data_IF_210818707773
#
_entry.id   IF_210818707773
#
_cell.length_a   1.000
_cell.length_b   1.000
_cell.length_c   1.000
_cell.angle_alpha   90.00
_cell.angle_beta   90.00
_cell.angle_gamma   90.00
#
_symmetry.space_group_name_H-M   'P 1'
#
loop_
_entity.id
_entity.type
_entity.pdbx_description
1 polymer ?
#
# COMPACT_ATOMS: atom_id res chain seq x y z
N UNK A 1 6.37 12.71 11.52
CA UNK A 1 6.71 13.62 10.93
C UNK A 1 6.13 13.59 9.94
N UNK A 2 5.98 14.63 8.69
CA UNK A 2 5.29 14.53 7.78
C UNK A 2 5.75 13.53 6.89
N UNK A 3 4.80 12.80 6.04
CA UNK A 3 5.18 11.21 4.92
C UNK A 3 6.38 11.47 3.59
N UNK A 4 6.16 12.81 3.57
CA UNK A 4 7.17 13.48 2.22
C UNK A 4 8.59 13.37 2.85
N UNK A 5 8.61 13.92 4.35
CA UNK A 5 10.02 14.13 4.67
C UNK A 5 10.62 12.53 5.40
N UNK A 6 9.81 11.92 5.31
CA UNK A 6 10.21 10.18 5.81
C UNK A 6 10.58 9.80 4.80
N UNK A 7 10.18 10.04 3.37
CA UNK A 7 10.89 9.30 1.88
C UNK A 7 11.93 9.58 1.51
N UNK A 8 11.64 11.44 1.79
CA UNK A 8 12.96 12.07 1.20
C UNK A 8 14.66 11.39 2.36
N UNK A 9 14.01 11.45 3.51
CA UNK A 9 15.13 10.82 4.73
C UNK A 9 15.54 9.19 4.41
N UNK A 10 14.66 8.37 3.92
CA UNK A 10 15.13 7.01 4.25
C UNK A 10 16.39 6.22 3.12
N UNK A 11 16.75 5.58 3.99
CA UNK A 11 18.07 4.67 3.20
C UNK A 11 17.31 3.76 1.76
N UNK A 12 18.14 3.17 1.09
CA UNK A 12 17.70 1.99 0.40
C UNK A 12 16.75 1.01 0.68
N UNK A 13 16.74 0.92 1.75
CA UNK A 13 16.37 -0.59 2.25
C UNK A 13 14.84 0.20 3.07
N UNK A 14 15.06 1.56 3.72
CA UNK A 14 13.94 2.09 3.98
C UNK A 14 12.54 2.64 3.32
N UNK A 15 13.63 2.65 1.57
CA UNK A 15 13.02 2.97 0.27
C UNK A 15 12.08 1.76 -0.27
N UNK A 16 13.01 0.62 -0.27
CA UNK A 16 12.33 -0.54 -0.96
C UNK A 16 11.31 -1.15 -0.04
N UNK A 17 11.29 -1.09 0.93
CA UNK A 17 10.86 -1.52 2.21
C UNK A 17 9.09 -0.86 2.10
N UNK A 18 9.27 0.62 2.04
CA UNK A 18 7.81 1.12 2.24
C UNK A 18 7.10 1.08 0.90
N UNK A 19 8.21 0.84 -0.01
CA UNK A 19 7.16 1.01 -1.26
C UNK A 19 6.47 -0.43 -1.31
N UNK A 20 7.56 -1.49 -1.22
CA UNK A 20 6.71 -3.01 -1.20
C UNK A 20 5.40 -2.90 -0.26
N UNK A 21 5.61 -2.34 1.08
CA UNK A 21 4.58 -2.59 1.47
C UNK A 21 3.40 -1.97 1.48
N UNK A 22 3.41 -0.95 1.01
CA UNK A 22 2.53 0.02 -0.01
C UNK A 22 2.00 -0.99 -0.96
N UNK A 23 2.25 -1.82 -1.89
CA UNK A 23 1.70 -2.55 -2.67
C UNK A 23 1.11 -3.61 -2.04
N UNK A 24 1.66 -4.26 -0.87
CA UNK A 24 1.32 -5.39 -0.11
C UNK A 24 -0.31 -5.23 0.32
N UNK A 25 0.01 -4.23 0.56
CA UNK A 25 -1.28 -3.37 1.67
C UNK A 25 -2.58 -3.37 0.52
N UNK A 26 -2.28 -2.74 -0.54
CA UNK A 26 -3.52 -2.85 -1.42
C UNK A 26 -3.66 -4.08 -1.96
N UNK A 27 -2.87 -5.25 -2.29
CA UNK A 27 -3.53 -6.67 -2.88
C UNK A 27 -4.58 -7.27 -1.73
N UNK A 28 -5.67 -7.19 -1.60
CA UNK A 28 -6.24 -7.83 -0.54
C UNK A 28 -5.73 -9.37 -1.02
N UNK A 29 -4.72 -10.55 -1.26
CA UNK A 29 -4.76 -11.56 -1.08
C UNK A 29 -6.05 -12.61 -0.49
N UNK A 30 -6.09 -13.91 -0.96
CA UNK A 30 -6.59 -14.63 -0.05
C UNK A 30 -4.90 -15.13 0.82
N UNK A 31 -5.58 -15.84 1.48
CA UNK A 31 -4.68 -16.59 2.81
C UNK A 31 -3.19 -17.18 2.56
N UNK A 32 -3.61 -17.91 1.54
CA UNK A 32 -3.11 -19.06 0.17
C UNK A 32 -1.95 -18.06 -0.32
N UNK A 33 -2.31 -17.22 -0.82
CA UNK A 33 -1.64 -16.17 -1.46
C UNK A 33 -0.89 -14.87 -0.94
N UNK A 34 -0.50 -14.64 0.07
CA UNK A 34 -0.50 -13.88 1.44
C UNK A 34 0.87 -13.60 1.15
N UNK A 35 1.83 -14.39 0.81
CA UNK A 35 3.46 -15.02 1.36
C UNK A 35 4.28 -14.58 -0.58
N UNK A 36 3.20 -14.03 -1.30
CA UNK A 36 3.76 -13.67 -2.45
C UNK A 36 4.78 -12.69 -2.62
N UNK A 37 5.10 -12.12 -1.90
CA UNK A 37 6.15 -10.88 -1.92
C UNK A 37 7.13 -11.04 -0.66
N UNK A 38 6.99 -12.43 -0.24
CA UNK A 38 8.03 -13.08 0.85
C UNK A 38 9.65 -12.90 0.27
N UNK A 39 9.78 -13.80 -1.04
CA UNK A 39 11.54 -13.51 -1.65
C UNK A 39 11.79 -11.98 -1.60
N UNK A 40 11.27 -10.70 -1.67
CA UNK A 40 11.68 -9.64 -1.83
C UNK A 40 11.65 -8.72 -0.64
N UNK A 41 10.85 -9.33 0.24
CA UNK A 41 11.39 -9.18 1.79
C UNK A 41 12.43 -9.63 2.23
N UNK A 42 12.67 -11.14 1.96
CA UNK A 42 13.95 -11.58 2.16
C UNK A 42 15.10 -10.99 1.53
N UNK A 43 15.09 -10.17 0.09
CA UNK A 43 15.95 -9.79 -0.95
C UNK A 43 16.31 -7.98 0.32
N UNK A 44 14.88 -7.43 0.66
CA UNK A 44 15.14 -6.03 1.41
C UNK A 44 15.84 -6.08 2.98
N UNK A 45 15.68 -7.03 3.59
CA UNK A 45 16.47 -7.51 4.95
C UNK A 45 17.97 -7.89 4.93
N UNK A 46 18.40 -8.76 3.42
CA UNK A 46 19.60 -8.65 3.01
C UNK A 46 20.56 -7.67 2.49
N UNK A 47 19.93 -6.26 2.60
CA UNK A 47 20.58 -5.13 1.59
C UNK A 47 20.39 -4.91 0.28
N UNK A 48 19.47 -5.78 -0.38
CA UNK A 48 19.74 -5.26 -1.49
C UNK A 48 20.27 -6.56 -2.90
N UNK A 49 20.59 -7.48 -1.59
CA UNK A 49 21.23 -9.12 -2.22
C UNK A 49 20.18 -9.33 -3.07
N UNK A 50 20.57 -9.41 -4.13
CA UNK A 50 19.95 -10.34 -5.56
C UNK A 50 18.41 -9.31 -5.65
N UNK A 51 18.58 -8.30 -5.66
CA UNK A 51 17.25 -7.64 -5.97
C UNK A 51 16.78 -7.79 -7.43
N UNK A 52 17.72 -7.68 -8.29
CA UNK A 52 16.74 -7.78 -9.23
C UNK A 52 16.43 -9.56 -10.15
N UNK A 53 17.47 -10.03 -9.37
CA UNK A 53 15.86 -11.69 -9.55
C UNK A 53 15.06 -11.95 -8.98
N UNK A 54 14.76 -11.43 -7.57
CA UNK A 54 14.23 -11.48 -6.32
C UNK A 54 12.70 -10.45 -6.98
N UNK A 55 12.74 -9.81 -7.61
CA UNK A 55 11.90 -8.51 -8.39
C UNK A 55 11.70 -9.51 -9.69
N UNK A 56 12.07 -9.68 -10.42
CA UNK A 56 11.44 -10.80 -11.45
C UNK A 56 11.02 -11.64 -10.66
N UNK A 57 11.52 -12.85 -9.86
CA UNK A 57 10.82 -13.69 -9.34
C UNK A 57 9.27 -12.95 -8.62
N UNK A 58 8.82 -11.91 -8.21
CA UNK A 58 8.14 -11.07 -7.15
C UNK A 58 7.18 -11.18 -8.14
N UNK A 59 7.58 -10.26 -9.55
CA UNK A 59 6.38 -10.09 -10.86
C UNK A 59 6.41 -11.68 -11.47
N UNK A 60 6.95 -12.56 -11.70
CA UNK A 60 6.33 -13.41 -11.93
C UNK A 60 5.09 -14.71 -11.14
N UNK A 61 5.54 -14.13 -9.73
CA UNK A 61 4.81 -15.32 -8.68
C UNK A 61 3.33 -14.15 -8.57
N UNK A 62 3.27 -12.51 -8.61
CA UNK A 62 2.09 -12.03 -8.55
C UNK A 62 1.55 -12.61 -10.26
N UNK A 63 1.90 -12.52 -11.48
CA UNK A 63 0.96 -12.66 -12.63
C UNK A 63 0.45 -13.91 -12.35
N UNK A 64 1.16 -14.80 -11.80
CA UNK A 64 0.65 -16.40 -11.98
C UNK A 64 -0.49 -16.51 -11.03
N UNK A 65 -0.56 -15.71 -9.28
CA UNK A 65 -1.64 -15.69 -8.99
C UNK A 65 -3.13 -14.66 -9.66
N UNK A 66 -2.43 -13.60 -10.26
CA UNK A 66 -3.77 -12.79 -11.08
C UNK A 66 -4.17 -13.66 -12.04
N UNK A 67 -3.30 -14.83 -12.92
CA UNK A 67 -3.69 -15.46 -13.79
C UNK A 67 -4.88 -16.96 -13.08
N UNK A 68 -4.31 -17.27 -11.77
CA UNK A 68 -5.06 -18.30 -11.58
C UNK A 68 -6.81 -17.90 -11.09
N UNK A 69 -6.29 -16.11 -10.32
CA UNK A 69 -8.12 -15.50 -10.23
C UNK A 69 -9.17 -15.84 -12.08
N UNK A 70 -8.29 -15.60 -12.68
CA UNK A 70 -9.10 -15.21 -14.03
C UNK A 70 -9.06 -16.75 -14.42
N UNK A 71 -9.26 -17.96 -14.11
CA UNK A 71 -9.45 -18.94 -14.45
C UNK A 71 -11.00 -20.04 -14.46
N UNK A 72 -11.32 -20.01 -15.63
CA UNK A 72 -12.66 -20.66 -15.02
C UNK A 72 -12.78 -21.39 -14.19
N UNK A 73 -13.83 -21.21 -13.86
CA UNK A 73 -14.10 -22.21 -12.27
C UNK A 73 -13.56 -21.87 -11.03
N UNK A 74 -12.97 -21.14 -10.97
CA UNK A 74 -12.26 -19.89 -10.18
C UNK A 74 -13.60 -19.48 -9.19
N UNK A 75 -13.59 -19.44 -7.26
CA UNK A 75 -14.66 -18.74 -6.52
C UNK A 75 -14.47 -17.17 -6.57
N UNK A 76 -13.99 -16.60 -7.74
CA UNK A 76 -14.00 -15.19 -7.92
C UNK A 76 -15.43 -14.85 -8.35
N UNK A 77 -15.81 -13.72 -7.85
CA UNK A 77 -16.44 -12.28 -8.00
C UNK A 77 -16.50 -12.25 -9.79
N UNK A 78 -16.80 -12.47 -10.29
CA UNK A 78 -16.37 -12.34 -12.33
C UNK A 78 -16.87 -11.00 -12.42
N UNK A 79 -17.18 -10.23 -11.46
CA UNK A 79 -18.21 -8.72 -11.85
C UNK A 79 -17.21 -7.88 -10.79
N UNK A 80 -16.55 -8.32 -9.94
CA UNK A 80 -15.51 -7.43 -9.07
C UNK A 80 -14.29 -7.28 -9.75
N UNK A 81 -14.08 -5.53 -10.13
CA UNK A 81 -12.65 -5.08 -11.25
C UNK A 81 -11.64 -5.31 -10.23
N UNK A 82 -10.75 -5.88 -11.13
CA UNK A 82 -9.53 -6.47 -10.68
C UNK A 82 -8.40 -5.44 -10.50
N UNK A 83 -9.27 -3.95 -10.67
CA UNK A 83 -8.10 -3.01 -10.69
C UNK A 83 -6.96 -2.83 -9.84
N UNK A 84 -7.35 -3.15 -8.97
CA UNK A 84 -6.32 -3.36 -7.75
C UNK A 84 -4.80 -4.08 -8.21
N UNK A 85 -5.48 -5.22 -8.88
CA UNK A 85 -4.24 -6.18 -9.25
C UNK A 85 -3.15 -5.53 -10.27
N UNK A 86 -4.58 -5.09 -11.41
CA UNK A 86 -3.30 -4.97 -12.41
C UNK A 86 -2.72 -3.34 -11.63
N UNK A 87 -3.26 -2.54 -10.72
CA UNK A 87 -2.49 -1.44 -10.31
C UNK A 87 -1.13 -2.11 -10.12
N UNK A 88 -1.04 -3.10 -8.91
CA UNK A 88 -0.25 -3.43 -8.29
C UNK A 88 0.34 -4.21 -9.17
N UNK A 89 0.48 -5.03 -10.52
CA UNK A 89 1.05 -5.49 -11.09
C UNK A 89 1.79 -4.33 -11.93
N UNK A 90 1.12 -3.07 -12.14
CA UNK A 90 2.02 -2.03 -12.96
C UNK A 90 2.81 -1.26 -11.76
N UNK A 91 2.83 -0.91 -10.91
CA UNK A 91 3.25 -0.76 -9.73
C UNK A 91 4.99 -1.46 -9.74
N UNK A 92 4.57 -2.83 -9.07
CA UNK A 92 5.99 -3.76 -9.17
C UNK A 92 6.68 -3.59 -10.47
N UNK A 93 5.80 -3.96 -11.53
CA UNK A 93 6.42 -3.62 -13.23
C UNK A 93 7.67 -2.53 -12.75
N UNK A 94 6.79 -1.33 -12.32
CA UNK A 94 7.79 0.20 -12.21
C UNK A 94 9.08 -0.02 -11.40
N UNK A 95 8.96 -0.87 -10.65
CA UNK A 95 9.94 -0.73 -9.31
C UNK A 95 11.79 -0.87 -9.82
N UNK A 96 12.32 -0.13 -9.52
CA UNK A 96 13.52 -0.46 -10.17
C UNK A 96 14.44 -1.15 -10.09
N UNK A 97 15.19 -1.67 -11.00
CA UNK A 97 15.98 -2.78 -11.23
C UNK A 97 17.15 -2.50 -10.63
N UNK A 98 17.89 -1.73 -10.07
CA UNK A 98 18.54 -1.05 -9.31
C UNK A 98 18.45 -1.15 -8.17
N UNK A 99 19.45 -1.17 -7.01
CA UNK A 99 19.74 -0.76 -5.72
C UNK A 99 20.38 0.54 -5.24
N UNK A 100 19.10 1.43 -5.54
CA UNK A 100 20.18 2.72 -6.08
C UNK A 100 18.83 3.70 -4.93
N UNK A 101 19.12 5.08 -4.20
CA UNK A 101 18.26 5.32 -3.68
C UNK A 101 17.54 6.47 -4.13
N UNK A 102 17.92 7.27 -5.32
CA UNK A 102 17.25 8.13 -6.47
C UNK A 102 15.77 7.18 -6.82
N UNK A 103 16.29 6.13 -7.75
CA UNK A 103 15.15 5.50 -8.52
C UNK A 103 14.10 4.40 -6.99
N UNK A 104 14.60 4.10 -6.08
CA UNK A 104 13.68 3.17 -5.06
C UNK A 104 12.81 4.50 -4.33
N UNK A 105 13.48 6.32 -4.41
CA UNK A 105 12.59 7.32 -3.89
C UNK A 105 11.33 7.81 -4.59
N UNK A 106 12.25 7.81 -6.27
CA UNK A 106 10.92 7.86 -6.87
C UNK A 106 9.49 7.10 -7.00
N UNK A 107 10.42 5.80 -7.20
CA UNK A 107 9.47 4.33 -6.75
C UNK A 107 8.37 3.98 -5.25
N UNK A 108 9.27 4.60 -4.27
CA UNK A 108 8.15 4.64 -2.62
C UNK A 108 7.51 5.81 -2.62
N UNK A 109 7.59 6.76 -3.79
CA UNK A 109 6.74 8.40 -3.22
C UNK A 109 5.59 7.73 -4.42
N UNK A 110 5.54 7.21 -5.48
CA UNK A 110 5.01 6.75 -6.41
C UNK A 110 3.95 5.47 -5.45
N UNK A 111 4.29 4.74 -5.16
CA UNK A 111 3.51 3.58 -4.54
C UNK A 111 3.30 4.28 -3.01
N UNK A 112 3.61 5.00 -2.50
CA UNK A 112 2.93 6.23 -1.66
C UNK A 112 1.55 6.36 -1.77
N UNK A 113 1.57 7.77 -2.75
CA UNK A 113 0.43 8.24 -3.68
C UNK A 113 -0.41 7.06 -3.89
N UNK A 114 -0.54 6.23 -4.52
CA UNK A 114 -1.35 5.31 -5.16
C UNK A 114 -2.16 4.33 -4.31
N UNK A 115 -0.98 4.37 -3.34
CA UNK A 115 -1.90 3.61 -2.34
C UNK A 115 -2.94 4.53 -1.83
N UNK A 116 -2.55 5.69 -1.06
CA UNK A 116 -3.75 6.55 -0.50
C UNK A 116 -4.89 6.68 -1.10
N UNK A 117 -4.55 6.99 -2.83
CA UNK A 117 -5.64 7.19 -3.82
C UNK A 117 -6.84 5.83 -3.62
N UNK A 118 -6.02 4.37 -3.56
CA UNK A 118 -6.71 3.40 -3.62
C UNK A 118 -7.66 3.26 -2.13
N UNK A 119 -7.19 3.63 -0.91
CA UNK A 119 -7.97 3.98 0.35
C UNK A 119 -9.17 4.69 0.05
N UNK A 120 -8.70 5.92 -0.20
CA UNK A 120 -9.68 7.40 -0.47
C UNK A 120 -10.93 6.57 -1.14
N UNK A 121 -10.42 5.68 -2.49
CA UNK A 121 -11.62 5.14 -3.19
C UNK A 121 -12.30 4.37 -2.32
N UNK A 122 -11.46 3.74 -1.43
CA UNK A 122 -12.60 2.53 -0.94
C UNK A 122 -13.54 3.52 0.79
N UNK A 123 -13.06 4.72 0.77
CA UNK A 123 -13.40 4.85 1.94
C UNK A 123 -14.97 5.82 1.69
N UNK A 124 -14.72 6.64 0.24
CA UNK A 124 -15.97 7.27 -0.64
C UNK A 124 -17.03 6.31 -0.86
N UNK A 125 -18.12 5.42 -0.28
CA UNK A 125 -19.14 5.49 -0.65
C UNK A 125 -19.77 6.72 -0.74
N UNK A 126 -19.99 7.14 -1.88
CA UNK A 126 -21.01 7.87 -2.80
C UNK A 126 -20.68 9.26 -2.75
N UNK A 127 -19.16 9.78 -2.63
CA UNK A 127 -18.59 11.42 -2.55
C UNK A 127 -18.06 11.38 -3.84
N UNK A 128 -18.99 12.26 -4.44
CA UNK A 128 -18.39 12.69 -6.50
C UNK A 128 -17.41 13.85 -6.22
N UNK A 129 -16.63 13.86 -5.37
CA UNK A 129 -16.00 15.07 -5.19
C UNK A 129 -14.83 14.77 -6.01
N UNK A 130 -14.66 15.79 -6.96
CA UNK A 130 -13.58 15.51 -8.36
C UNK A 130 -12.15 15.26 -8.15
N UNK A 131 -11.94 14.86 -9.34
CA UNK A 131 -10.88 13.84 -8.97
C UNK A 131 -9.11 15.40 -8.59
N UNK A 132 -9.28 16.25 -8.81
CA UNK A 132 -8.20 17.73 -8.66
C UNK A 132 -8.45 18.01 -7.05
N UNK A 133 -9.35 18.19 -6.62
CA UNK A 133 -10.00 18.76 -5.26
C UNK A 133 -9.47 16.98 -4.17
N UNK A 134 -9.39 16.15 -4.78
CA UNK A 134 -9.10 14.97 -4.06
C UNK A 134 -7.01 14.48 -4.25
N UNK A 135 -6.69 15.22 -5.17
CA UNK A 135 -5.54 15.41 -5.59
C UNK A 135 -4.82 16.60 -4.37
N UNK A 136 -5.13 17.15 -4.74
CA UNK A 136 -4.71 18.48 -3.62
C UNK A 136 -5.06 17.96 -1.78
N UNK A 137 -6.21 17.42 -1.65
CA UNK A 137 -6.14 17.02 -0.03
C UNK A 137 -5.24 15.96 0.22
N UNK A 138 -5.13 15.12 -0.93
CA UNK A 138 -3.88 13.97 -0.15
C UNK A 138 -2.55 14.65 -0.49
N UNK A 139 -2.46 15.38 -1.10
CA UNK A 139 -0.92 16.53 -0.71
C UNK A 139 -0.46 17.37 0.05
N UNK A 140 -1.56 17.51 0.69
CA UNK A 140 -1.45 18.43 2.06
C UNK A 140 -1.43 17.35 2.98
N UNK A 141 -2.11 16.42 3.16
CA UNK A 141 -2.24 15.02 4.16
C UNK A 141 -0.60 14.29 4.15
N UNK A 142 -0.02 14.50 2.97
CA UNK A 142 1.23 14.08 3.19
C UNK A 142 2.12 14.96 3.64
N UNK A 143 2.26 16.14 3.56
CA UNK A 143 2.74 16.69 3.94
C UNK A 143 2.67 17.29 5.81
N UNK A 144 1.44 17.17 5.92
CA UNK A 144 1.27 17.49 6.91
C UNK A 144 -0.17 16.38 7.84
N UNK A 145 0.50 15.57 8.49
CA UNK A 145 -0.16 14.42 9.15
C UNK A 145 -1.01 14.92 10.36
N UNK A 146 -0.62 15.99 10.90
CA UNK A 146 -1.86 16.81 12.16
C UNK A 146 -2.03 17.15 11.62
N UNK A 147 -2.78 17.47 10.25
CA UNK A 147 -4.11 17.90 9.04
C UNK A 147 -4.99 16.80 9.22
N UNK A 148 -4.66 15.50 9.86
CA UNK A 148 -5.99 14.11 9.65
C UNK A 148 -6.10 14.53 10.58
N UNK A 149 -7.55 14.88 11.23
CA UNK A 149 -8.19 14.40 12.41
C UNK A 149 -8.35 12.65 12.72
N UNK A 150 -8.47 12.95 13.66
CA UNK A 150 -8.60 11.48 14.49
C UNK A 150 -10.16 10.68 14.16
N UNK A 151 -10.18 9.55 13.41
CA UNK A 151 -11.09 9.16 13.31
C UNK A 151 -11.94 8.35 14.13
N UNK A 152 -11.74 8.74 15.36
CA UNK A 152 -12.05 8.11 16.43
C UNK A 152 -13.57 8.83 16.78
N UNK A 153 -15.09 7.71 16.71
CA UNK A 153 -16.25 7.92 16.98
C UNK A 153 -16.97 8.67 16.70
N UNK A 154 -18.26 8.47 15.98
CA UNK A 154 -19.91 9.24 15.82
C UNK A 154 -19.60 10.38 15.16
N UNK A 155 -18.75 10.59 14.24
CA UNK A 155 -19.05 11.78 13.16
C UNK A 155 -20.35 11.58 12.16
N UNK A 156 -21.54 11.81 12.86
CA UNK A 156 -22.71 12.11 12.32
C UNK A 156 -22.93 13.29 12.19
N UNK A 157 -23.19 13.41 10.82
CA UNK A 157 -23.41 14.92 9.56
C UNK A 157 -22.67 15.35 9.19
N UNK A 158 -22.82 15.11 7.81
CA UNK A 158 -22.28 17.06 7.24
C UNK A 158 -21.38 18.17 7.27
N UNK A 159 -20.19 18.29 6.42
CA UNK A 159 -19.76 19.44 6.70
C UNK A 159 -18.22 18.96 7.45
N UNK A 160 -18.02 18.40 7.88
CA UNK A 160 -16.79 18.10 8.19
C UNK A 160 -15.48 17.78 7.08
N UNK A 161 -14.88 18.62 6.29
CA UNK A 161 -13.62 18.50 5.84
C UNK A 161 -12.42 17.29 5.98
N UNK A 162 -13.06 16.32 6.26
CA UNK A 162 -11.80 15.35 6.92
C UNK A 162 -11.90 14.46 5.83
N UNK A 163 -10.74 13.66 5.79
CA UNK A 163 -10.05 12.32 5.25
C UNK A 163 -10.90 11.04 5.66
N UNK A 164 -10.98 10.47 4.67
CA UNK A 164 -12.19 9.20 5.07
C UNK A 164 -11.24 8.42 6.15
N UNK A 165 -11.81 7.46 6.80
CA UNK A 165 -10.91 6.65 8.14
C UNK A 165 -9.80 5.23 7.33
N UNK A 166 -10.12 4.97 6.25
CA UNK A 166 -9.19 4.04 5.88
C UNK A 166 -8.08 5.01 4.73
N UNK A 167 -7.80 5.89 4.41
CA UNK A 167 -7.07 6.79 3.70
C UNK A 167 -6.41 7.36 5.46
N UNK A 168 -6.99 8.01 6.34
CA UNK A 168 -6.30 8.27 7.31
C UNK A 168 -5.46 7.01 8.11
N UNK A 169 -6.16 5.81 7.51
CA UNK A 169 -5.56 4.55 8.87
C UNK A 169 -4.52 4.45 7.76
N UNK A 170 -4.25 4.34 6.55
CA UNK A 170 -2.92 4.13 5.73
C UNK A 170 -2.07 5.39 5.54
N UNK A 171 -2.44 6.87 5.72
CA UNK A 171 -1.52 7.40 5.45
C UNK A 171 -0.79 7.24 7.25
N UNK A 172 -1.43 6.94 8.24
CA UNK A 172 -0.37 6.69 9.67
C UNK A 172 0.28 5.27 9.73
N UNK A 173 -0.03 4.39 8.81
CA UNK A 173 0.72 3.13 8.70
C UNK A 173 2.05 3.32 7.68
N UNK A 174 1.72 4.14 6.66
CA UNK A 174 3.02 4.52 5.84
C UNK A 174 4.08 5.50 7.03
N UNK A 175 3.83 6.50 7.29
CA UNK A 175 4.54 7.27 8.17
C UNK A 175 4.81 6.25 9.37
N UNK A 176 4.43 5.23 9.69
CA UNK A 176 4.84 4.68 11.36
C UNK A 176 5.74 3.28 10.63
N UNK A 177 5.68 2.68 9.78
CA UNK A 177 6.48 2.28 8.55
C UNK A 177 8.08 2.75 8.44
N UNK A 178 8.12 4.24 8.05
CA UNK A 178 9.19 4.68 7.64
C UNK A 178 9.88 5.16 9.18
N UNK A 179 9.61 5.52 10.16
CA UNK A 179 9.69 5.76 11.31
C UNK A 179 10.26 4.66 12.06
N UNK A 180 9.63 3.34 12.22
CA UNK A 180 9.75 1.94 12.43
C UNK A 180 11.58 1.98 11.53
N UNK A 181 11.50 2.35 10.20
CA UNK A 181 12.90 1.49 9.29
C UNK A 181 13.69 2.65 9.74
N UNK A 182 13.12 4.05 9.90
CA UNK A 182 14.50 4.94 10.99
C UNK A 182 14.83 4.95 11.98
N UNK A 183 14.27 3.86 12.95
CA UNK A 183 14.25 4.03 14.78
C UNK A 183 14.84 2.77 14.98
N UNK A 184 14.55 1.43 13.97
CA UNK A 184 14.97 0.32 14.43
C UNK A 184 16.10 -0.36 13.28
N UNK A 185 17.16 -0.38 13.47
CA UNK A 185 17.99 -1.11 12.19
C UNK A 185 18.08 -2.49 12.28
N UNK A 186 18.08 -3.18 10.82
CA UNK A 186 18.03 -4.37 10.47
C UNK A 186 16.93 -4.99 10.34
N UNK A 187 16.99 -7.04 11.20
CA UNK A 187 16.11 -7.68 10.69
C UNK A 187 14.49 -7.59 11.48
N UNK A 188 14.62 -6.38 12.73
CA UNK A 188 13.90 -6.23 14.04
C UNK A 188 13.01 -5.44 13.14
N UNK A 189 13.36 -4.15 12.71
CA UNK A 189 12.81 -3.37 12.45
C UNK A 189 11.81 -3.76 11.07
N UNK A 190 12.42 -4.70 10.35
CA UNK A 190 11.73 -4.99 8.92
C UNK A 190 10.74 -6.51 9.71
N UNK A 191 10.95 -7.07 10.52
CA UNK A 191 9.53 -7.39 10.66
C UNK A 191 8.87 -6.81 11.54
N UNK A 192 8.66 -5.80 11.91
CA UNK A 192 7.86 -4.57 12.43
C UNK A 192 7.24 -3.73 11.01
N UNK A 193 8.11 -4.09 9.88
CA UNK A 193 7.08 -3.16 9.27
C UNK A 193 6.22 -4.12 8.27
N UNK A 194 6.80 -5.07 8.16
CA UNK A 194 5.80 -6.73 7.45
C UNK A 194 4.76 -6.81 8.23
N UNK A 195 4.70 -6.77 9.84
CA UNK A 195 3.39 -7.10 10.60
C UNK A 195 2.25 -6.30 10.63
N UNK A 196 2.61 -4.60 10.41
CA UNK A 196 2.12 -3.54 9.81
C UNK A 196 1.60 -3.79 8.84
N UNK A 197 2.28 -3.99 7.38
CA UNK A 197 2.06 -4.68 6.05
C UNK A 197 1.02 -5.48 6.10
N UNK A 198 0.63 -7.02 6.96
CA UNK A 198 -0.08 -7.80 6.99
C UNK A 198 -1.22 -6.93 7.74
N UNK A 199 -1.67 -6.26 8.96
CA UNK A 199 -3.06 -5.86 9.52
C UNK A 199 -2.97 -4.97 8.57
N UNK A 200 -2.36 -3.95 8.19
CA UNK A 200 -3.08 -3.42 6.82
C UNK A 200 -3.86 -3.69 5.60
N UNK A 201 -3.38 -5.01 4.90
CA UNK A 201 -3.99 -5.83 4.14
C UNK A 201 -5.08 -6.56 5.07
N UNK A 202 -5.12 -6.96 6.06
CA UNK A 202 -6.51 -7.74 6.68
C UNK A 202 -7.60 -6.22 6.85
N UNK A 203 -6.98 -5.76 6.91
CA UNK A 203 -8.07 -4.31 7.35
C UNK A 203 -8.95 -4.19 5.75
N UNK A 204 -7.60 -4.28 4.57
CA UNK A 204 -8.13 -3.95 3.23
C UNK A 204 -9.46 -4.59 3.04
N UNK A 205 -9.11 -5.90 2.88
CA UNK A 205 -9.99 -7.59 2.65
C UNK A 205 -11.18 -7.25 3.50
N UNK A 206 -11.04 -6.68 5.27
CA UNK A 206 -12.34 -7.12 5.41
C UNK A 206 -13.48 -5.92 4.94
N UNK A 207 -13.03 -4.95 4.62
CA UNK A 207 -13.30 -3.65 3.93
C UNK A 207 -14.13 -3.97 2.42
N UNK A 208 -13.31 -4.56 1.87
CA UNK A 208 -13.53 -5.30 0.44
C UNK A 208 -14.88 -6.46 0.66
N UNK A 209 -14.67 -7.16 1.21
CA UNK A 209 -15.36 -8.37 1.97
C UNK A 209 -17.09 -7.82 2.50
N UNK A 210 -16.96 -6.47 3.04
CA UNK A 210 -17.80 -6.02 3.88
C UNK A 210 -18.84 -5.12 2.50
N UNK A 211 -18.21 -4.99 1.57
CA UNK A 211 -18.61 -4.14 0.47
C UNK A 211 -19.49 -4.91 -0.62
N UNK A 212 -18.54 -5.55 -1.01
CA UNK A 212 -19.59 -6.85 -1.58
C UNK A 212 -20.46 -7.18 -1.32
N UNK A 213 -20.66 -7.78 -0.14
CA UNK A 213 -21.86 -8.50 0.58
C UNK A 213 -23.33 -7.19 1.00
N UNK A 214 -22.45 -5.90 0.75
CA UNK A 214 -23.70 -4.57 0.62
C UNK A 214 -24.32 -4.73 -0.30
N UNK A 215 -24.04 -5.09 -1.67
CA UNK A 215 -23.89 -4.98 -3.43
C UNK A 215 -24.53 -6.24 -3.69
N UNK A 216 -24.49 -7.22 -3.08
CA UNK A 216 -25.28 -8.50 -3.45
C UNK A 216 -26.46 -9.14 -2.63
#
# INVERSE_FOLDING_TARGET
MSLVKLIDQADERGLAASGLACLERCLPLPVENADVFRPLWAGIGSGGQEWPGRLAAARLALDQVVAARKAPGADADPTAPDVTAALVTTLLGSAPGQWAAGPLRTWADTCSVVALEVHQKLDAVGDESGAPAAAERLSRCREDAAAVPDAVEGAETGDAVGVGPLLAGELRRQIRILEILAETDGPAGLRLAMDLSTEGRRVLRAVVARRARARG
#
